data_IF_968728397285
#
_entry.id   IF_968728397285
#
_cell.length_a   1.000
_cell.length_b   1.000
_cell.length_c   1.000
_cell.angle_alpha   90.00
_cell.angle_beta   90.00
_cell.angle_gamma   90.00
#
_symmetry.space_group_name_H-M   'P 1'
#
loop_
_entity.id
_entity.type
_entity.pdbx_description
1 polymer ?
#
# COMPACT_ATOMS: atom_id res chain seq x y z
N UNK A 1 -6.10 -8.69 14.46
CA UNK A 1 -4.98 -9.17 14.71
C UNK A 1 -4.29 -7.71 15.12
N UNK A 2 -3.24 -8.19 15.62
CA UNK A 2 -2.31 -7.55 16.17
C UNK A 2 -1.06 -7.34 14.91
N UNK A 3 -0.94 -6.31 14.59
CA UNK A 3 0.00 -5.86 13.35
C UNK A 3 1.69 -5.29 13.71
N UNK A 4 2.40 -5.83 13.99
CA UNK A 4 4.25 -5.39 14.62
C UNK A 4 4.45 -4.09 13.12
N UNK A 5 3.04 -3.16 13.01
CA UNK A 5 3.48 -1.84 12.46
C UNK A 5 2.59 -0.75 12.77
N UNK A 6 3.87 0.47 12.97
CA UNK A 6 3.29 1.59 13.63
C UNK A 6 3.02 2.92 12.55
N UNK A 7 1.88 3.32 12.71
CA UNK A 7 1.34 4.49 11.49
C UNK A 7 2.33 5.59 11.59
N UNK A 8 2.68 5.70 10.23
CA UNK A 8 4.18 6.57 9.70
C UNK A 8 5.27 6.20 10.17
N UNK A 9 5.37 4.97 10.34
CA UNK A 9 6.82 4.31 10.46
C UNK A 9 7.54 3.98 9.25
N UNK A 10 9.07 3.37 9.17
CA UNK A 10 9.25 3.27 7.86
C UNK A 10 9.72 1.45 7.90
N UNK A 11 9.17 1.19 7.00
CA UNK A 11 9.71 -0.58 6.89
C UNK A 11 10.68 -1.37 5.29
N UNK A 12 11.80 -1.82 5.90
CA UNK A 12 11.96 -2.37 4.22
C UNK A 12 10.68 -3.32 3.81
N UNK A 13 9.95 -3.67 2.55
CA UNK A 13 9.30 -4.31 1.73
C UNK A 13 9.35 -5.56 1.84
N UNK A 14 11.15 -6.17 1.95
CA UNK A 14 11.67 -7.63 1.52
C UNK A 14 11.28 -8.06 2.44
N UNK A 15 12.35 -7.59 3.81
CA UNK A 15 12.59 -7.78 5.09
C UNK A 15 11.60 -7.88 6.22
N UNK A 16 10.90 -7.07 6.34
CA UNK A 16 10.16 -6.37 7.46
C UNK A 16 8.73 -6.54 7.42
N UNK A 17 8.14 -6.00 5.75
CA UNK A 17 6.94 -6.07 4.89
C UNK A 17 6.72 -7.90 5.09
N UNK A 18 7.23 -8.32 3.68
CA UNK A 18 7.25 -9.60 3.30
C UNK A 18 8.28 -10.83 3.96
N UNK A 19 8.59 -10.33 5.07
CA UNK A 19 9.71 -11.69 5.63
C UNK A 19 8.79 -11.85 7.04
N UNK A 20 8.00 -10.72 7.53
CA UNK A 20 7.20 -10.80 8.19
C UNK A 20 5.62 -11.60 7.95
N UNK A 21 4.96 -10.91 6.96
CA UNK A 21 3.48 -10.89 6.48
C UNK A 21 3.46 -12.29 5.30
N UNK A 22 4.64 -11.87 4.93
CA UNK A 22 4.34 -13.28 3.26
C UNK A 22 3.97 -12.73 2.23
N UNK A 23 3.17 -13.46 1.22
CA UNK A 23 2.54 -12.72 -0.05
C UNK A 23 3.51 -12.47 -1.19
N UNK A 24 2.88 -12.50 -2.19
CA UNK A 24 3.66 -12.07 -3.12
C UNK A 24 4.57 -10.83 -2.96
N UNK A 25 5.22 -10.87 -3.71
CA UNK A 25 6.74 -9.41 -3.44
C UNK A 25 6.35 -8.69 -4.50
N UNK A 26 5.83 -8.83 -5.38
CA UNK A 26 5.69 -7.92 -7.11
C UNK A 26 4.40 -7.55 -7.19
N UNK A 27 3.74 -6.27 -7.60
CA UNK A 27 2.98 -5.56 -7.86
C UNK A 27 2.53 -4.97 -6.67
N UNK A 28 1.28 -3.85 -6.64
CA UNK A 28 0.64 -2.83 -6.09
C UNK A 28 -0.16 -3.50 -4.78
N UNK A 29 -0.60 -5.08 -5.30
CA UNK A 29 -1.36 -5.44 -4.01
C UNK A 29 -1.11 -6.87 -3.86
N UNK A 30 -0.96 -7.59 -2.43
CA UNK A 30 -0.11 -8.76 -2.11
C UNK A 30 -1.54 -9.34 -1.10
N UNK A 31 -1.24 -10.10 -1.36
CA UNK A 31 -2.55 -11.18 -0.93
C UNK A 31 -2.06 -12.32 -0.03
N UNK A 32 -1.37 -12.67 1.37
CA UNK A 32 -0.65 -13.62 2.14
C UNK A 32 -1.91 -14.63 2.63
N UNK A 33 -1.10 -16.13 2.58
CA UNK A 33 -2.13 -17.02 2.18
C UNK A 33 -2.41 -17.21 3.72
N UNK A 34 -1.29 -16.94 4.78
CA UNK A 34 -1.22 -17.54 6.50
C UNK A 34 -1.56 -16.18 6.85
N UNK A 35 -2.19 -15.34 6.26
CA UNK A 35 -2.55 -14.04 7.19
C UNK A 35 -3.94 -13.16 6.51
N UNK A 36 -5.18 -13.47 6.82
CA UNK A 36 -6.60 -12.32 6.79
C UNK A 36 -6.47 -11.03 6.30
N UNK A 37 -4.95 -11.04 5.32
CA UNK A 37 -4.72 -9.72 5.02
C UNK A 37 -4.84 -9.43 3.22
N UNK A 38 -5.06 -7.90 3.19
CA UNK A 38 -5.00 -6.98 1.90
C UNK A 38 -3.98 -6.33 2.10
N UNK A 39 -2.82 -6.84 1.38
CA UNK A 39 -1.58 -5.34 1.33
C UNK A 39 -1.75 -4.73 0.04
N UNK A 40 -2.16 -3.40 0.26
CA UNK A 40 -1.65 -2.40 -0.92
C UNK A 40 -0.53 -1.41 -0.72
N UNK A 41 0.25 -1.70 -1.82
CA UNK A 41 1.31 -0.80 -2.08
C UNK A 41 1.19 0.60 -2.75
N UNK A 42 1.03 1.90 -2.23
CA UNK A 42 1.13 3.16 -3.47
C UNK A 42 2.36 3.61 -3.62
N UNK A 43 2.74 4.26 -4.51
CA UNK A 43 4.13 5.12 -4.53
C UNK A 43 4.25 6.24 -4.15
N UNK A 44 4.97 6.89 -4.39
CA UNK A 44 5.25 8.52 -3.66
C UNK A 44 4.23 9.56 -3.50
N UNK A 45 3.57 9.98 -3.02
CA UNK A 45 2.31 11.31 -2.87
C UNK A 45 3.56 12.57 -3.44
N UNK A 46 3.18 12.89 -5.19
CA UNK A 46 3.36 14.51 -4.90
C UNK A 46 5.01 14.85 -5.43
N UNK A 47 5.15 14.24 -6.86
CA UNK A 47 6.21 15.07 -7.60
C UNK A 47 5.77 14.92 -9.02
N UNK A 48 4.46 15.46 -9.59
CA UNK A 48 4.72 15.92 -10.90
C UNK A 48 5.23 14.98 -12.05
N UNK A 49 4.61 13.40 -11.95
CA UNK A 49 4.71 12.27 -13.05
C UNK A 49 3.59 11.53 -12.56
N UNK A 50 2.72 11.53 -13.05
CA UNK A 50 1.47 10.69 -13.38
C UNK A 50 1.01 9.86 -12.38
N UNK A 51 0.89 9.82 -10.87
CA UNK A 51 0.85 9.43 -10.12
C UNK A 51 -0.91 9.07 -9.92
N UNK A 52 -1.40 7.95 -10.02
CA UNK A 52 -3.12 7.34 -10.00
C UNK A 52 -3.66 7.50 -8.95
N UNK A 53 -2.80 7.32 -8.37
CA UNK A 53 -3.45 7.24 -6.36
C UNK A 53 -3.83 8.23 -6.09
N UNK A 54 -4.32 9.22 -5.29
CA UNK A 54 -4.49 10.40 -4.45
C UNK A 54 -5.71 10.83 -3.33
N UNK A 55 -5.48 11.51 -2.38
CA UNK A 55 -6.37 11.97 -1.42
C UNK A 55 -7.62 12.86 -2.14
N UNK A 56 -8.86 12.66 -1.37
CA UNK A 56 -9.82 14.05 -1.52
C UNK A 56 -9.87 14.91 -0.20
N UNK A 57 -10.85 15.92 -0.53
CA UNK A 57 -10.86 16.83 0.20
C UNK A 57 -11.34 16.09 1.36
N UNK A 58 -12.09 15.23 1.25
CA UNK A 58 -12.81 14.31 2.79
C UNK A 58 -12.21 13.19 3.07
N UNK A 59 -10.65 13.39 2.81
CA UNK A 59 -9.46 12.27 3.48
C UNK A 59 -9.67 11.21 2.84
N UNK A 60 -10.27 10.57 1.67
CA UNK A 60 -10.59 9.08 1.35
C UNK A 60 -9.49 8.97 0.44
N UNK A 61 -8.83 7.71 0.34
CA UNK A 61 -7.51 7.81 -0.36
C UNK A 61 -8.19 7.01 -1.90
N UNK A 62 -7.49 7.35 -2.76
CA UNK A 62 -8.15 6.84 -4.07
C UNK A 62 -7.08 6.05 -4.81
N UNK A 63 -7.56 4.99 -4.54
CA UNK A 63 -6.24 3.65 -5.06
C UNK A 63 -6.88 3.21 -6.22
N UNK A 64 -5.59 3.34 -7.06
CA UNK A 64 -6.31 2.26 -8.86
C UNK A 64 -5.39 0.90 -8.24
N UNK A 65 -6.58 0.36 -9.32
CA UNK A 65 -5.98 -1.10 -8.69
C UNK A 65 -4.84 -1.38 -9.82
N UNK A 66 -5.07 -3.13 -9.71
CA UNK A 66 -3.77 -3.87 -10.36
C UNK A 66 -4.62 -4.24 -12.18
N UNK A 67 -3.43 -3.96 -12.92
CA UNK A 67 -3.58 -4.73 -14.14
C UNK A 67 -2.55 -3.42 -14.89
N UNK A 68 -1.98 -3.80 -15.77
CA UNK A 68 -1.11 -2.81 -16.31
C UNK A 68 -0.92 -2.16 -18.01
N UNK A 69 -2.10 -3.17 -18.41
CA UNK A 69 -2.08 -3.21 -19.76
C UNK A 69 -3.76 -3.57 -20.02
N UNK A 70 -4.21 -2.49 -20.88
CA UNK A 70 -5.93 -2.85 -20.98
C UNK A 70 -6.81 -2.41 -19.74
N UNK A 71 -7.77 -2.98 -20.19
CA UNK A 71 -9.14 -2.25 -19.31
C UNK A 71 -8.65 -2.90 -18.01
N UNK A 72 -9.01 -2.71 -16.78
CA UNK A 72 -8.45 -3.61 -15.56
C UNK A 72 -9.78 -4.24 -15.16
N UNK A 73 -9.38 -5.44 -14.47
CA UNK A 73 -10.42 -6.70 -14.16
C UNK A 73 -10.73 -6.57 -12.88
N UNK A 74 -12.15 -6.69 -12.38
CA UNK A 74 -12.25 -7.12 -11.06
C UNK A 74 -12.09 -8.42 -10.73
N UNK A 75 -10.53 -8.91 -10.59
CA UNK A 75 -10.66 -10.79 -10.12
C UNK A 75 -9.30 -9.99 -9.23
N UNK A 76 -8.74 -11.33 -8.86
CA UNK A 76 -7.40 -11.15 -7.85
C UNK A 76 -7.43 -10.07 -6.73
N UNK A 77 -6.08 -9.13 -7.12
CA UNK A 77 -5.98 -8.65 -5.85
C UNK A 77 -7.13 -7.09 -6.39
N UNK A 78 -7.87 -6.79 -7.50
CA UNK A 78 -8.66 -6.11 -7.17
C UNK A 78 -10.12 -6.46 -6.77
N UNK A 79 -10.33 -7.88 -7.02
CA UNK A 79 -11.19 -8.62 -5.88
C UNK A 79 -11.03 -8.42 -4.54
N UNK A 80 -10.01 -8.46 -4.51
CA UNK A 80 -9.47 -8.66 -2.59
C UNK A 80 -9.70 -7.17 -1.93
N UNK A 81 -9.28 -6.49 -3.02
CA UNK A 81 -9.53 -5.28 -2.25
C UNK A 81 -11.47 -4.88 -2.06
N UNK A 82 -11.92 -4.98 -2.78
CA UNK A 82 -13.27 -4.39 -2.70
C UNK A 82 -14.06 -5.53 -2.25
N UNK A 83 -13.35 -6.67 -1.85
CA UNK A 83 -14.31 -7.38 -0.93
C UNK A 83 -13.60 -7.57 0.39
N UNK A 84 -12.67 -7.23 0.66
CA UNK A 84 -11.69 -7.64 2.86
C UNK A 84 -12.46 -8.03 3.07
N UNK A 85 -13.47 -6.44 3.57
CA UNK A 85 -14.48 -6.96 4.75
C UNK A 85 -15.52 -7.88 4.61
N UNK A 86 -16.61 -8.49 3.60
CA UNK A 86 -16.67 -9.91 3.27
C UNK A 86 -16.18 -11.05 3.64
N UNK A 87 -15.08 -11.17 2.60
CA UNK A 87 -13.65 -12.18 2.87
C UNK A 87 -12.86 -11.94 4.59
N UNK A 88 -13.24 -11.37 5.34
CA UNK A 88 -12.95 -11.05 6.92
C UNK A 88 -11.40 -10.98 7.06
N UNK A 89 -10.82 -9.92 6.11
CA UNK A 89 -9.47 -9.87 5.46
C UNK A 89 -9.18 -8.17 5.74
N UNK A 90 -8.67 -7.79 7.13
CA UNK A 90 -8.27 -6.46 6.95
C UNK A 90 -6.96 -5.41 5.69
N UNK A 91 -7.74 -5.22 5.39
CA UNK A 91 -6.97 -4.26 4.45
C UNK A 91 -5.80 -3.18 4.85
N UNK A 92 -4.56 -3.19 4.33
CA UNK A 92 -3.50 -2.42 4.91
C UNK A 92 -2.55 -1.77 3.96
N UNK A 93 -2.06 -0.32 4.34
CA UNK A 93 -1.47 0.65 3.15
C UNK A 93 -0.20 0.95 3.78
N UNK A 94 0.52 0.71 2.83
CA UNK A 94 1.95 1.12 2.26
C UNK A 94 2.58 2.25 1.41
N UNK A 95 2.68 3.12 1.61
CA UNK A 95 3.59 3.94 0.75
C UNK A 95 4.69 4.22 0.43
N UNK A 96 5.55 3.80 -0.59
CA UNK A 96 6.62 4.07 -1.12
C UNK A 96 7.06 5.19 -0.86
N UNK A 97 8.31 5.15 -0.31
CA UNK A 97 8.86 6.72 0.10
C UNK A 97 10.10 7.28 -1.42
N UNK A 98 9.95 6.13 -2.47
CA UNK A 98 10.99 6.33 -3.52
C UNK A 98 11.91 5.11 -3.80
N UNK A 99 12.35 4.92 -5.03
CA UNK A 99 12.84 3.87 -5.58
C UNK A 99 14.59 3.83 -4.75
N UNK A 100 14.18 2.03 -3.97
CA UNK A 100 15.16 1.62 -3.40
C UNK A 100 14.79 1.90 -1.72
N UNK A 101 13.62 2.57 -1.60
CA UNK A 101 13.53 3.48 -0.20
C UNK A 101 12.64 2.27 0.84
N UNK A 102 12.62 2.97 1.95
CA UNK A 102 11.43 2.14 2.94
C UNK A 102 10.39 2.44 2.43
N UNK A 103 9.12 1.39 3.16
CA UNK A 103 7.59 2.18 2.78
C UNK A 103 7.19 2.43 4.36
N UNK A 104 6.50 3.43 3.99
CA UNK A 104 5.48 3.87 5.18
C UNK A 104 4.56 3.28 5.59
N UNK A 105 4.57 3.06 6.56
CA UNK A 105 2.87 2.17 6.86
C UNK A 105 1.58 3.72 7.38
N UNK A 106 1.16 3.37 6.37
CA UNK A 106 -0.43 4.08 6.36
C UNK A 106 -1.07 3.98 7.28
N UNK A 107 -1.19 2.54 7.74
CA UNK A 107 -2.40 2.25 8.75
C UNK A 107 -3.53 0.98 7.77
N UNK A 108 -4.31 0.75 8.81
CA UNK A 108 -5.65 0.32 8.38
C UNK A 108 -6.65 0.98 7.47
N UNK A 109 -7.28 0.65 6.22
CA UNK A 109 -8.19 1.20 5.64
C UNK A 109 -9.51 0.27 5.51
N UNK A 110 -10.87 0.89 4.99
CA UNK A 110 -11.81 -0.08 4.65
C UNK A 110 -12.09 0.65 3.12
N UNK A 111 -12.47 -0.34 2.31
CA UNK A 111 -13.19 0.31 1.35
C UNK A 111 -14.30 0.37 1.30
N UNK A 112 -15.01 1.72 0.42
CA UNK A 112 -16.02 2.08 1.16
C UNK A 112 -17.27 1.97 -0.81
N UNK A 113 -15.89 1.81 -1.20
CA UNK A 113 -16.80 1.92 -2.71
C UNK A 113 -15.86 1.57 -3.79
N UNK A 114 -16.21 1.26 -4.65
CA UNK A 114 -15.16 1.66 -6.23
C UNK A 114 -16.12 2.15 -7.13
N UNK A 115 -14.84 2.53 -8.44
CA UNK A 115 -15.65 3.10 -9.45
C UNK A 115 -14.87 2.99 -11.00
N UNK A 116 -15.04 3.57 -12.04
CA UNK A 116 -14.65 2.89 -13.40
C UNK A 116 -14.27 4.71 -13.66
N UNK A 117 -13.03 4.50 -13.72
CA UNK A 117 -12.19 5.65 -14.13
C UNK A 117 -11.89 5.73 -15.91
N UNK A 118 -12.75 6.02 -16.68
CA UNK A 118 -12.50 5.95 -18.65
C UNK A 118 -10.80 6.54 -19.13
N UNK A 119 -10.74 6.43 -19.99
CA UNK A 119 -9.70 7.09 -21.05
C UNK A 119 -7.87 6.87 -19.91
N UNK A 120 -7.82 6.43 -18.90
CA UNK A 120 -6.59 6.21 -18.46
C UNK A 120 -6.03 5.46 -18.72
N UNK A 121 -4.48 6.66 -19.10
CA UNK A 121 -3.24 5.69 -19.73
C UNK A 121 -2.83 4.54 -18.69
N UNK A 122 -2.68 3.44 -20.20
CA UNK A 122 -2.09 2.43 -19.72
C UNK A 122 -0.47 1.99 -19.51
N UNK A 123 0.49 1.23 -19.36
CA UNK A 123 1.22 1.50 -19.58
C UNK A 123 2.14 1.23 -20.97
N UNK A 124 1.18 1.01 -21.74
CA UNK A 124 1.75 1.34 -23.21
C UNK A 124 0.69 3.01 -23.87
N UNK A 125 0.48 3.57 -22.71
CA UNK A 125 -0.03 4.84 -23.08
C UNK A 125 -1.41 4.91 -24.31
N UNK A 126 -2.36 3.32 -24.39
CA UNK A 126 -3.67 3.22 -24.53
C UNK A 126 -4.39 3.59 -23.92
N UNK A 127 -5.39 4.09 -23.94
CA UNK A 127 -6.52 4.68 -23.16
C UNK A 127 -7.54 3.34 -22.63
N UNK A 128 -7.38 3.46 -21.34
CA UNK A 128 -8.35 1.66 -21.10
C UNK A 128 -9.27 2.65 -19.67
N UNK A 129 -10.44 1.71 -19.05
CA UNK A 129 -11.24 1.26 -18.02
C UNK A 129 -10.24 1.44 -16.79
N UNK A 130 -9.74 2.27 -15.83
CA UNK A 130 -9.15 2.11 -14.32
C UNK A 130 -10.20 1.59 -13.51
N UNK A 131 -9.90 0.73 -12.87
CA UNK A 131 -11.16 0.55 -11.41
C UNK A 131 -10.11 1.47 -10.54
N UNK A 132 -11.10 2.42 -9.90
CA UNK A 132 -10.66 3.14 -8.54
C UNK A 132 -10.88 2.74 -7.25
N UNK A 133 -10.33 2.43 -6.32
CA UNK A 133 -11.00 2.05 -4.86
C UNK A 133 -11.18 3.37 -3.89
N UNK A 134 -12.11 3.85 -3.93
CA UNK A 134 -12.14 4.96 -2.34
C UNK A 134 -12.06 4.21 -0.75
N UNK A 135 -10.81 4.56 -0.52
CA UNK A 135 -9.91 4.16 0.62
C UNK A 135 -10.31 4.34 1.98
N UNK A 136 -11.10 4.48 3.11
CA UNK A 136 -11.17 5.26 4.06
C UNK A 136 -10.44 4.45 5.10
N UNK A 137 -9.08 5.80 6.03
CA UNK A 137 -8.68 5.48 6.92
C UNK A 137 -8.68 4.84 8.29
N UNK A 138 -8.56 4.26 9.18
CA UNK A 138 -9.32 3.74 10.16
C UNK A 138 -8.40 4.20 11.45
N UNK A 139 -7.56 5.01 10.88
CA UNK A 139 -6.71 5.61 11.66
C UNK A 139 -6.93 7.23 11.82
N UNK A 140 -6.93 7.40 13.62
CA UNK A 140 -7.51 9.00 13.67
C UNK A 140 -6.51 10.29 13.39
N UNK A 141 -5.16 10.05 13.00
CA UNK A 141 -4.66 11.12 12.36
C UNK A 141 -3.02 10.37 11.02
N UNK A 142 -3.76 10.24 9.90
CA UNK A 142 -2.73 10.02 9.20
C UNK A 142 -0.90 10.18 9.15
N UNK A 143 -0.91 11.11 10.30
CA UNK A 143 0.82 11.78 10.24
C UNK A 143 1.11 12.44 8.90
N UNK A 144 0.05 12.54 8.20
CA UNK A 144 0.62 13.28 6.71
C UNK A 144 0.35 14.92 6.82
N UNK A 145 1.58 15.30 7.89
CA UNK A 145 2.25 16.69 8.06
C UNK A 145 2.87 16.37 6.54
N UNK A 146 2.71 17.60 5.50
CA UNK A 146 3.61 17.63 4.11
C UNK A 146 5.01 18.43 4.86
N UNK A 147 5.99 17.65 4.60
CA UNK A 147 7.62 17.93 4.26
C UNK A 147 8.07 18.61 5.73
N UNK A 148 9.22 18.23 5.36
CA UNK A 148 10.49 18.76 6.27
C UNK A 148 11.40 17.60 7.24
N UNK A 149 11.10 16.90 7.34
CA UNK A 149 12.04 15.60 7.94
C UNK A 149 12.18 14.14 7.15
N UNK A 150 11.61 13.72 6.25
CA UNK A 150 11.68 12.28 5.60
C UNK A 150 13.23 11.69 5.16
N UNK A 151 13.92 12.58 5.14
CA UNK A 151 15.13 12.39 4.98
C UNK A 151 16.04 11.81 5.85
N UNK A 152 15.86 12.45 7.06
CA UNK A 152 16.41 11.61 8.44
C UNK A 152 15.69 10.72 8.87
N UNK A 153 14.31 10.31 8.77
CA UNK A 153 13.96 9.36 9.24
C UNK A 153 13.98 8.18 8.49
N UNK A 154 14.41 8.23 6.91
CA UNK A 154 14.62 7.38 5.85
C UNK A 154 16.06 6.79 6.24
N UNK A 155 17.09 7.61 6.20
CA UNK A 155 18.56 7.27 6.94
C UNK A 155 18.03 6.35 8.31
N UNK A 156 17.71 6.63 9.08
CA UNK A 156 17.68 6.22 10.25
C UNK A 156 16.79 4.98 10.35
N UNK A 157 15.89 4.79 9.32
CA UNK A 157 15.19 3.34 9.18
C UNK A 157 16.27 2.51 8.05
N UNK A 158 16.85 3.28 7.54
CA UNK A 158 17.96 2.48 7.06
C UNK A 158 19.40 1.70 7.66
N UNK A 159 19.52 2.17 9.00
CA UNK A 159 20.66 2.11 9.79
C UNK A 159 19.74 1.14 10.79
N UNK A 160 18.51 1.06 11.15
CA UNK A 160 17.66 0.48 11.83
C UNK A 160 17.54 -1.08 11.77
N UNK A 161 18.66 -1.70 11.66
CA UNK A 161 18.11 -3.27 11.50
C UNK A 161 18.14 -4.13 12.88
N UNK A 162 17.09 -4.62 13.56
CA UNK A 162 17.28 -5.61 14.21
C UNK A 162 17.75 -6.88 13.35
N UNK A 163 18.68 -7.04 13.20
CA UNK A 163 19.29 -8.47 13.06
C UNK A 163 18.72 -9.46 14.33
N UNK A 164 17.71 -10.10 13.84
CA UNK A 164 17.33 -11.31 15.34
C UNK A 164 18.50 -12.53 15.31
N UNK A 165 19.36 -12.55 16.51
CA UNK A 165 20.24 -12.66 16.49
C UNK A 165 19.65 -14.53 16.51
N UNK A 166 20.45 -15.65 15.42
CA UNK A 166 20.04 -16.72 15.62
C UNK A 166 20.55 -17.29 17.14
N UNK A 167 20.36 -17.09 18.52
CA UNK A 167 20.97 -18.14 19.15
C UNK A 167 19.83 -18.63 20.31
N UNK A 168 18.92 -18.06 20.10
CA UNK A 168 17.57 -18.56 21.25
C UNK A 168 16.55 -19.82 21.44
N UNK A 169 16.91 -20.56 20.38
CA UNK A 169 16.35 -21.74 19.82
C UNK A 169 17.82 -22.99 20.99
N UNK A 170 17.67 -23.25 22.60
CA UNK A 170 18.27 -24.15 23.08
C UNK A 170 17.04 -25.01 23.48
#
# INVERSE_FOLDING_TARGET
MELPFEVGALYNRQKQIHGVLGGQQQGGISTPKEHPLVIAFTGEAGVSHGYHDFWDDDEVFHYFGEGQVGDMKYVAGNRAIGEHVKDGKTLVVFQMMGKGRPYRYLGRFICQSSYVRPGTPDREGQPRSAIVFRLKSLEASLGLTAGESDQAEIDAALEATPVPRASDWH
#
